data_IF_588972712669
#
_entry.id   IF_588972712669
#
_cell.length_a   1.000
_cell.length_b   1.000
_cell.length_c   1.000
_cell.angle_alpha   90.00
_cell.angle_beta   90.00
_cell.angle_gamma   90.00
#
_symmetry.space_group_name_H-M   'P 1'
#
loop_
_entity.id
_entity.type
_entity.pdbx_description
1 polymer ?
#
# COMPACT_ATOMS: atom_id res chain seq x y z
N UNK A 1 8.26 -14.38 -33.75
CA UNK A 1 9.10 -14.22 -32.85
C UNK A 1 7.52 -13.96 -31.41
N UNK A 2 8.32 -14.69 -30.44
CA UNK A 2 6.70 -15.14 -29.20
C UNK A 2 7.24 -14.41 -28.48
N UNK A 3 6.30 -13.08 -28.39
CA UNK A 3 6.41 -12.37 -26.84
C UNK A 3 6.42 -12.98 -25.59
N UNK A 4 7.28 -13.66 -24.95
CA UNK A 4 7.01 -14.10 -23.76
C UNK A 4 6.53 -12.79 -22.35
N UNK A 5 5.93 -12.33 -22.70
CA UNK A 5 5.37 -10.83 -21.52
C UNK A 5 5.51 -11.95 -20.16
N UNK A 6 6.54 -11.56 -19.38
CA UNK A 6 7.15 -11.34 -18.37
C UNK A 6 6.59 -10.51 -17.29
N UNK A 7 5.30 -11.32 -16.83
CA UNK A 7 4.33 -10.51 -15.71
C UNK A 7 5.54 -9.68 -14.24
N UNK A 8 6.20 -8.83 -14.64
CA UNK A 8 6.85 -8.48 -13.34
C UNK A 8 5.78 -8.11 -12.81
N UNK A 9 5.08 -9.35 -11.88
CA UNK A 9 4.27 -8.58 -10.47
C UNK A 9 4.51 -7.64 -9.48
N UNK A 10 3.97 -6.38 -9.77
CA UNK A 10 4.48 -5.53 -8.90
C UNK A 10 3.89 -5.60 -7.81
N UNK A 11 4.38 -6.55 -7.06
CA UNK A 11 3.61 -7.01 -5.38
C UNK A 11 4.17 -5.54 -4.97
N UNK A 12 3.70 -4.60 -4.89
CA UNK A 12 3.75 -3.09 -3.89
C UNK A 12 2.87 -2.92 -2.84
N UNK A 13 1.40 -3.37 -3.10
CA UNK A 13 0.05 -2.91 -2.40
C UNK A 13 0.17 -4.39 -1.75
N UNK A 14 -0.02 -5.67 -2.49
CA UNK A 14 -0.42 -6.62 -1.81
C UNK A 14 1.15 -7.57 -0.97
N UNK A 15 2.11 -6.95 -1.37
CA UNK A 15 3.02 -7.16 -0.55
C UNK A 15 3.30 -6.41 1.18
N UNK A 16 2.39 -6.03 1.54
CA UNK A 16 1.93 -5.67 2.80
C UNK A 16 0.64 -6.60 3.16
N UNK A 17 0.42 -6.88 2.28
CA UNK A 17 -1.15 -8.31 2.99
C UNK A 17 -0.73 -9.63 2.91
N UNK A 18 -0.16 -9.98 1.62
CA UNK A 18 0.24 -11.09 2.04
C UNK A 18 1.13 -12.12 2.98
N UNK A 19 2.22 -11.27 3.53
CA UNK A 19 3.13 -11.17 4.73
C UNK A 19 2.71 -11.43 6.01
N UNK A 20 1.39 -10.67 6.25
CA UNK A 20 1.29 -10.62 7.76
C UNK A 20 0.40 -12.20 8.30
N UNK A 21 0.70 -13.00 7.72
CA UNK A 21 0.23 -14.47 8.23
C UNK A 21 0.73 -14.32 9.83
N UNK A 22 -0.46 -14.70 10.81
CA UNK A 22 0.35 -15.31 11.76
C UNK A 22 1.19 -16.62 12.12
N UNK A 23 2.39 -15.76 11.40
CA UNK A 23 3.58 -16.58 11.58
C UNK A 23 3.98 -16.98 13.01
N UNK A 24 3.28 -18.22 13.34
CA UNK A 24 3.79 -19.08 14.54
C UNK A 24 5.50 -19.02 15.14
N UNK A 25 6.18 -18.30 15.49
CA UNK A 25 7.27 -17.68 15.67
C UNK A 25 7.09 -17.51 17.16
N UNK A 26 7.94 -17.75 18.02
CA UNK A 26 8.25 -16.93 19.62
C UNK A 26 8.66 -15.79 19.74
N UNK A 27 8.01 -14.62 18.62
CA UNK A 27 8.49 -13.25 18.89
C UNK A 27 7.30 -12.81 19.29
N UNK A 28 7.62 -11.27 20.15
CA UNK A 28 6.92 -10.21 20.49
C UNK A 28 5.84 -9.90 19.44
N UNK A 29 4.10 -10.13 19.94
CA UNK A 29 3.47 -9.91 19.40
C UNK A 29 2.60 -8.41 19.80
N UNK A 30 2.64 -7.54 18.37
CA UNK A 30 2.14 -6.38 18.57
C UNK A 30 0.71 -6.30 17.89
N UNK A 31 0.19 -5.06 18.41
CA UNK A 31 -1.20 -4.78 17.55
C UNK A 31 -0.77 -4.28 15.84
N UNK A 32 -1.69 -4.89 15.31
CA UNK A 32 -1.59 -4.54 13.81
C UNK A 32 -2.08 -2.80 13.68
N UNK A 33 -1.72 -1.80 13.01
CA UNK A 33 -1.94 -0.76 12.71
C UNK A 33 -3.36 -0.85 11.33
N UNK A 34 -2.82 -1.33 10.91
CA UNK A 34 -4.12 -1.23 9.70
C UNK A 34 -5.06 -2.39 9.67
N UNK A 35 -5.17 -3.25 10.98
CA UNK A 35 -6.54 -3.73 11.51
C UNK A 35 -7.12 -3.14 12.42
N UNK A 36 -6.51 -1.99 12.88
CA UNK A 36 -7.32 -1.01 14.31
C UNK A 36 -7.66 -0.03 13.01
N UNK A 37 -7.17 0.74 11.78
CA UNK A 37 -7.51 1.74 10.60
C UNK A 37 -8.91 0.74 10.44
N UNK A 38 -9.09 -0.65 9.95
CA UNK A 38 -10.18 -0.43 9.24
C UNK A 38 -11.34 -1.24 10.13
N UNK A 39 -10.77 -1.97 11.37
CA UNK A 39 -11.75 -2.06 12.31
C UNK A 39 -12.77 -1.16 13.30
N UNK A 40 -12.44 0.06 12.51
CA UNK A 40 -13.16 1.32 13.03
C UNK A 40 -14.68 1.27 12.13
N UNK A 41 -14.67 1.17 11.11
CA UNK A 41 -15.62 1.03 9.84
C UNK A 41 -16.70 -0.17 9.70
N UNK A 42 -17.59 -0.14 9.35
CA UNK A 42 -18.30 -1.22 9.26
C UNK A 42 -18.03 -1.99 7.58
N UNK A 43 -18.76 -3.55 8.11
CA UNK A 43 -18.68 -4.01 6.65
C UNK A 43 -19.15 -3.73 5.65
N UNK A 44 -18.88 -3.73 3.92
CA UNK A 44 -19.26 -2.70 3.01
C UNK A 44 -18.93 -1.51 3.21
N UNK A 45 -17.56 -0.95 3.31
CA UNK A 45 -17.01 0.42 3.74
C UNK A 45 -15.77 0.18 2.48
N UNK A 46 -15.97 0.57 1.81
CA UNK A 46 -14.61 1.08 0.72
C UNK A 46 -13.73 1.82 0.45
N UNK A 47 -12.51 1.72 -0.23
CA UNK A 47 -11.68 3.08 -0.33
C UNK A 47 -10.83 2.70 -1.61
N UNK A 48 -10.75 3.74 -2.16
CA UNK A 48 -9.94 3.63 -3.97
C UNK A 48 -8.38 4.15 -3.38
N UNK A 49 -7.47 3.59 -3.67
CA UNK A 49 -6.04 4.35 -4.34
C UNK A 49 -5.93 4.30 -5.34
N UNK A 50 -5.15 5.48 -5.87
CA UNK A 50 -4.17 5.06 -7.18
C UNK A 50 -2.89 4.61 -7.31
N UNK A 51 -1.99 3.62 -7.48
CA UNK A 51 -0.59 3.19 -7.41
C UNK A 51 0.10 3.79 -9.03
N UNK A 52 0.89 5.15 -8.52
CA UNK A 52 1.54 5.43 -9.88
C UNK A 52 3.13 4.77 -9.74
N UNK A 53 3.57 4.08 -10.56
CA UNK A 53 4.96 3.91 -10.24
C UNK A 53 5.81 4.09 -11.27
N UNK A 54 6.86 5.09 -11.21
CA UNK A 54 7.84 5.68 -12.21
C UNK A 54 9.24 4.83 -12.35
N UNK A 55 9.44 4.46 -12.58
CA UNK A 55 10.96 3.84 -13.27
C UNK A 55 12.00 4.86 -13.74
N UNK A 56 13.31 4.44 -13.26
CA UNK A 56 14.30 5.65 -13.95
C UNK A 56 15.16 5.01 -14.84
N UNK A 57 15.72 5.68 -15.81
CA UNK A 57 15.76 5.97 -17.10
C UNK A 57 16.97 4.22 -17.23
N UNK A 58 17.36 4.40 -16.07
CA UNK A 58 18.57 2.97 -16.26
C UNK A 58 17.70 1.79 -15.56
N UNK A 59 16.29 1.80 -15.67
CA UNK A 59 15.72 0.61 -15.40
C UNK A 59 15.49 -0.42 -16.72
N UNK A 60 16.54 -0.93 -17.09
CA UNK A 60 16.60 -2.26 -18.25
C UNK A 60 15.90 -1.63 -19.58
N UNK A 61 16.91 -1.89 -20.35
CA UNK A 61 16.52 -1.94 -22.00
C UNK A 61 14.93 -2.53 -22.33
N UNK A 62 14.70 -3.31 -21.47
CA UNK A 62 12.75 -3.40 -21.58
C UNK A 62 11.97 -2.42 -21.30
N UNK A 63 11.95 -1.29 -20.32
CA UNK A 63 11.14 -0.06 -19.64
C UNK A 63 11.65 1.03 -19.88
N UNK A 64 12.62 1.25 -20.30
CA UNK A 64 13.26 2.59 -20.16
C UNK A 64 12.04 3.92 -19.75
N UNK A 65 12.04 4.77 -19.08
CA UNK A 65 11.39 5.58 -18.08
C UNK A 65 10.00 5.81 -18.21
N UNK A 66 9.65 4.56 -18.24
CA UNK A 66 8.30 4.29 -18.30
C UNK A 66 7.43 4.52 -16.69
N UNK A 67 6.09 5.25 -17.25
CA UNK A 67 5.09 5.21 -15.91
C UNK A 67 3.85 4.20 -15.97
N UNK A 68 3.99 3.07 -14.54
CA UNK A 68 2.65 2.40 -14.78
C UNK A 68 1.75 2.72 -13.62
N UNK A 69 0.74 3.78 -14.13
CA UNK A 69 -0.61 3.68 -12.80
C UNK A 69 -1.78 2.94 -13.02
N UNK A 70 -2.45 2.36 -11.77
CA UNK A 70 -3.17 1.71 -11.48
C UNK A 70 -4.27 1.88 -10.54
N UNK A 71 -5.29 1.77 -10.36
CA UNK A 71 -6.13 1.68 -9.30
C UNK A 71 -6.95 0.63 -8.74
N UNK A 72 -6.39 0.57 -7.47
CA UNK A 72 -7.11 -0.64 -6.68
C UNK A 72 -8.25 -0.28 -5.73
N UNK A 73 -9.82 -0.53 -5.86
CA UNK A 73 -10.31 -1.02 -5.29
C UNK A 73 -10.27 -2.08 -3.42
N UNK A 74 -10.56 -1.07 -2.49
CA UNK A 74 -10.53 -1.96 -1.24
C UNK A 74 -11.69 -2.06 -0.62
N UNK A 75 -12.82 -3.20 -0.15
CA UNK A 75 -13.85 -3.16 0.41
C UNK A 75 -13.96 -4.25 1.62
N UNK A 76 -14.35 -3.37 2.58
CA UNK A 76 -14.29 -4.18 3.92
C UNK A 76 -15.48 -5.51 3.50
N UNK A 77 -15.04 -6.79 3.98
CA UNK A 77 -15.22 -7.35 3.99
C UNK A 77 -16.61 -8.31 5.37
N UNK A 78 -15.12 -8.28 6.51
CA UNK A 78 -15.80 -8.34 7.53
C UNK A 78 -14.74 -8.21 9.05
N UNK A 79 -15.25 -8.15 9.79
CA UNK A 79 -14.25 -7.10 11.29
C UNK A 79 -14.55 -8.65 12.48
N UNK A 80 -13.62 -8.97 12.57
CA UNK A 80 -13.80 -9.41 14.00
C UNK A 80 -12.68 -9.10 15.19
N UNK A 81 -12.64 -9.77 16.35
CA UNK A 81 -11.65 -9.51 17.05
C UNK A 81 -10.33 -9.67 17.12
N UNK A 82 -10.23 -11.03 16.30
CA UNK A 82 -9.37 -11.40 15.34
C UNK A 82 -8.62 -10.89 14.43
N UNK A 83 -9.34 -10.30 13.06
CA UNK A 83 -8.62 -9.95 11.88
C UNK A 83 -9.49 -9.13 11.39
N UNK A 84 -9.42 -8.59 10.24
CA UNK A 84 -10.44 -7.70 9.47
C UNK A 84 -9.96 -8.08 8.07
N UNK A 85 -11.39 -8.64 7.30
CA UNK A 85 -10.93 -9.02 5.99
C UNK A 85 -11.37 -8.00 4.90
N UNK A 86 -10.42 -7.98 3.97
CA UNK A 86 -10.80 -6.73 3.14
C UNK A 86 -10.62 -7.61 1.54
N UNK A 87 -11.53 -6.90 1.03
CA UNK A 87 -11.31 -7.55 -0.64
C UNK A 87 -10.42 -6.46 -1.32
N UNK A 88 -9.39 -6.57 -2.70
CA UNK A 88 -8.93 -5.69 -3.66
C UNK A 88 -9.43 -5.89 -4.44
N UNK A 89 -9.98 -5.87 -5.57
CA UNK A 89 -10.07 -5.13 -6.99
C UNK A 89 -8.74 -4.28 -7.88
N UNK A 90 -8.20 -4.54 -8.40
CA UNK A 90 -7.25 -3.79 -9.46
C UNK A 90 -8.33 -3.28 -10.96
N UNK A 91 -8.55 -2.10 -11.16
CA UNK A 91 -9.04 -1.51 -12.02
C UNK A 91 -7.95 -0.78 -13.04
N UNK A 92 -7.87 -1.61 -14.16
CA UNK A 92 -6.77 -1.91 -15.20
C UNK A 92 -7.98 -0.69 -16.14
N UNK A 93 -6.99 0.48 -16.91
CA UNK A 93 -7.76 1.44 -18.04
C UNK A 93 -6.65 0.81 -19.18
N UNK A 94 -7.65 0.47 -20.38
CA UNK A 94 -7.24 0.14 -21.50
C UNK A 94 -8.01 0.95 -22.54
N UNK A 95 -7.39 2.01 -22.84
CA UNK A 95 -8.18 2.80 -24.03
C UNK A 95 -9.52 3.25 -23.21
N UNK A 96 -10.54 2.65 -23.76
CA UNK A 96 -12.03 3.54 -23.61
C UNK A 96 -12.82 2.48 -22.37
N UNK A 97 -12.08 0.63 -22.05
CA UNK A 97 -12.65 -0.23 -21.30
C UNK A 97 -11.86 -0.28 -19.57
N UNK A 98 -12.43 -0.12 -18.62
CA UNK A 98 -11.79 -0.44 -17.91
C UNK A 98 -12.36 -2.58 -17.08
N UNK A 99 -10.88 -2.63 -17.43
CA UNK A 99 -11.68 -4.24 -16.93
C UNK A 99 -10.79 -4.26 -15.33
N UNK A 100 -11.74 -4.92 -14.76
CA UNK A 100 -11.42 -5.52 -13.53
C UNK A 100 -10.61 -6.96 -13.49
N UNK A 101 -9.25 -7.08 -12.48
CA UNK A 101 -8.94 -7.95 -11.69
C UNK A 101 -9.75 -9.33 -10.88
N UNK A 102 -9.96 -10.58 -11.08
CA UNK A 102 -9.84 -11.36 -9.86
C UNK A 102 -9.74 -10.58 -8.70
N UNK A 103 -11.21 -10.89 -7.92
CA UNK A 103 -10.93 -10.32 -6.57
C UNK A 103 -9.52 -10.72 -5.51
N UNK A 104 -8.99 -10.57 -4.87
CA UNK A 104 -8.31 -10.58 -3.74
C UNK A 104 -8.69 -10.78 -2.50
N UNK A 105 -8.68 -11.73 -1.58
CA UNK A 105 -8.58 -11.78 -0.22
C UNK A 105 -7.65 -11.21 0.60
N UNK A 106 -8.12 -10.35 1.46
CA UNK A 106 -6.49 -9.37 2.51
C UNK A 106 -6.84 -9.74 4.23
N UNK A 107 -6.14 -10.65 4.55
CA UNK A 107 -6.65 -10.67 6.05
C UNK A 107 -5.68 -9.73 6.64
N UNK A 108 -5.68 -8.73 7.62
CA UNK A 108 -4.96 -7.78 8.35
C UNK A 108 -5.52 -8.80 10.26
N UNK A 109 -4.60 -9.74 10.50
CA UNK A 109 -4.72 -10.14 12.03
C UNK A 109 -4.67 -8.90 12.73
N UNK A 110 -5.41 -9.18 13.79
CA UNK A 110 -5.28 -7.68 15.02
C UNK A 110 -4.10 -7.63 15.86
N UNK A 111 -3.34 -9.11 16.07
CA UNK A 111 -1.84 -8.57 16.22
C UNK A 111 -1.08 -9.73 15.46
N UNK A 112 0.16 -9.21 15.42
CA UNK A 112 1.15 -9.50 14.39
C UNK A 112 2.79 -9.31 14.90
N UNK A 113 3.89 -10.23 14.40
CA UNK A 113 4.78 -10.43 14.76
C UNK A 113 5.60 -8.89 15.10
N UNK A 114 5.95 -8.17 15.93
CA UNK A 114 6.62 -7.00 15.99
C UNK A 114 7.73 -6.85 14.91
N UNK A 115 8.93 -7.82 14.94
CA UNK A 115 9.97 -7.51 14.38
C UNK A 115 9.54 -7.99 12.50
N UNK A 116 8.52 -8.15 11.81
CA UNK A 116 8.01 -8.44 10.89
C UNK A 116 7.08 -7.18 10.34
N UNK A 117 6.52 -6.72 11.49
CA UNK A 117 5.68 -5.03 11.08
C UNK A 117 7.06 -4.46 11.31
N UNK A 118 7.67 -3.79 11.69
CA UNK A 118 8.94 -2.94 12.18
C UNK A 118 9.59 -3.34 10.45
N UNK A 119 9.93 -4.65 10.13
CA UNK A 119 10.65 -4.64 9.21
C UNK A 119 9.57 -3.95 7.64
N UNK A 120 8.18 -4.23 7.68
CA UNK A 120 7.15 -3.73 6.81
C UNK A 120 7.60 -2.16 6.26
N UNK A 121 7.35 -1.52 7.67
CA UNK A 121 6.77 -0.39 7.70
C UNK A 121 8.51 0.27 8.18
N UNK A 122 9.69 -0.67 7.62
CA UNK A 122 11.18 0.31 7.71
C UNK A 122 11.22 1.01 9.16
N UNK A 123 10.70 0.46 9.95
CA UNK A 123 10.92 1.17 11.26
C UNK A 123 12.00 1.22 12.51
N UNK A 124 12.90 0.31 11.83
CA UNK A 124 14.43 0.76 12.64
C UNK A 124 15.12 1.82 11.77
N UNK A 125 15.29 2.72 12.81
CA UNK A 125 15.28 4.05 12.67
C UNK A 125 14.19 4.81 11.80
N UNK A 126 13.27 4.64 11.55
CA UNK A 126 12.06 5.53 11.66
C UNK A 126 11.80 6.61 12.12
N UNK A 127 11.35 8.13 11.12
CA UNK A 127 11.15 9.33 11.77
C UNK A 127 9.57 9.10 11.72
N UNK A 128 9.09 9.57 13.16
CA UNK A 128 7.66 9.93 13.30
C UNK A 128 7.64 11.20 13.35
N UNK A 129 6.06 11.46 12.87
CA UNK A 129 6.26 12.94 12.74
C UNK A 129 4.20 13.09 12.47
N UNK A 130 3.76 14.62 12.24
CA UNK A 130 2.07 14.53 12.05
C UNK A 130 2.83 15.61 10.65
N UNK A 131 1.65 15.76 9.90
CA UNK A 131 1.41 16.20 8.42
C UNK A 131 0.19 16.36 8.22
N UNK A 132 -0.29 17.53 7.51
CA UNK A 132 -1.45 17.43 7.09
C UNK A 132 -1.87 17.46 5.43
N UNK A 133 -2.29 16.81 4.67
CA UNK A 133 -1.98 16.33 3.45
C UNK A 133 -3.59 16.81 2.66
N UNK A 134 -3.42 17.76 1.83
CA UNK A 134 -4.48 18.11 0.87
C UNK A 134 -4.65 16.57 -0.43
N UNK A 135 -6.01 15.96 0.10
CA UNK A 135 -6.38 15.32 -1.19
C UNK A 135 -7.36 15.44 -1.67
N UNK A 136 -7.91 15.42 -3.00
CA UNK A 136 -8.54 15.11 -3.74
C UNK A 136 -9.75 14.10 -3.55
N UNK A 137 -10.66 13.70 -2.54
CA UNK A 137 -11.42 12.59 -2.83
C UNK A 137 -13.15 13.10 -3.15
N UNK A 138 -12.37 12.52 -4.57
CA UNK A 138 -14.23 12.51 -5.62
C UNK A 138 -14.77 13.62 -5.33
N UNK A 139 -15.42 14.36 -4.19
CA UNK A 139 -16.28 15.47 -4.17
C UNK A 139 -15.58 16.86 -4.35
N UNK A 140 -14.44 16.62 -3.73
CA UNK A 140 -13.36 17.98 -3.72
C UNK A 140 -12.19 18.00 -3.19
N UNK A 141 -11.48 18.57 -3.14
CA UNK A 141 -10.39 18.81 -2.16
C UNK A 141 -10.68 19.00 -0.49
N UNK A 142 -10.20 18.04 0.10
CA UNK A 142 -10.24 17.59 1.34
C UNK A 142 -8.55 17.79 2.54
N UNK A 143 -8.83 18.75 3.55
CA UNK A 143 -7.60 18.81 4.14
C UNK A 143 -7.70 17.38 5.32
N UNK A 144 -6.20 16.50 5.70
CA UNK A 144 -6.54 15.29 5.95
C UNK A 144 -5.17 15.11 7.34
N UNK A 145 -5.63 15.30 8.61
CA UNK A 145 -4.46 15.49 9.47
C UNK A 145 -3.58 13.74 9.79
N UNK A 146 -2.48 13.34 9.40
CA UNK A 146 -1.54 12.20 9.09
C UNK A 146 -0.53 12.22 10.06
N UNK A 147 -0.58 11.05 10.41
CA UNK A 147 0.87 10.50 11.15
C UNK A 147 1.65 10.02 10.46
N UNK A 148 2.69 10.27 10.18
CA UNK A 148 3.79 9.90 8.85
C UNK A 148 4.92 8.97 10.13
N UNK A 149 4.96 7.62 9.47
CA UNK A 149 6.26 7.24 9.10
C UNK A 149 7.46 7.27 8.38
N UNK A 150 8.67 7.68 8.45
CA UNK A 150 9.52 8.04 7.70
C UNK A 150 10.46 6.92 7.95
N UNK A 151 11.07 6.26 6.77
CA UNK A 151 11.98 4.87 7.32
C UNK A 151 12.82 5.09 5.71
N UNK A 152 14.34 4.00 5.67
CA UNK A 152 14.78 3.60 5.04
C UNK A 152 15.44 2.09 5.79
N UNK A 153 15.93 1.35 4.19
CA UNK A 153 16.12 0.05 4.70
C UNK A 153 16.83 -0.34 3.70
N UNK A 154 17.48 -1.73 3.62
CA UNK A 154 18.74 -1.98 2.56
C UNK A 154 18.22 -3.84 2.51
N UNK A 155 17.44 -4.17 0.90
CA UNK A 155 16.90 -5.18 0.68
C UNK A 155 17.92 -5.62 -0.77
N UNK A 156 18.54 -6.71 -1.11
CA UNK A 156 18.66 -7.30 -1.33
C UNK A 156 20.11 -6.35 -2.98
N UNK A 157 20.89 -6.06 -1.69
CA UNK A 157 21.83 -4.59 -2.04
C UNK A 157 21.09 -3.13 -2.42
N UNK A 158 19.53 -3.28 -2.65
CA UNK A 158 18.94 -2.17 -2.75
C UNK A 158 18.74 -1.11 -1.64
N UNK A 159 19.06 0.49 -2.08
CA UNK A 159 18.23 1.29 -0.82
C UNK A 159 16.87 1.10 -1.45
N UNK A 160 16.16 1.64 -0.25
CA UNK A 160 14.37 1.88 0.19
C UNK A 160 13.90 2.61 0.91
N UNK A 161 13.78 3.60 0.53
CA UNK A 161 13.15 4.71 1.73
C UNK A 161 11.63 4.90 1.29
N UNK A 162 10.91 5.03 2.14
CA UNK A 162 9.43 4.61 2.36
C UNK A 162 8.95 5.81 3.17
N UNK A 163 7.83 6.65 3.03
CA UNK A 163 7.25 7.43 3.51
C UNK A 163 5.39 6.79 3.82
N UNK A 164 5.10 6.91 4.78
CA UNK A 164 3.48 6.99 5.04
C UNK A 164 3.24 8.30 5.56
N UNK A 165 2.14 8.24 5.08
CA UNK A 165 0.99 8.94 5.59
C UNK A 165 -0.44 8.47 6.41
N UNK A 166 -0.50 8.08 7.34
CA UNK A 166 -1.54 7.73 8.03
C UNK A 166 -2.50 8.61 8.98
N UNK A 167 -4.20 7.92 8.57
CA UNK A 167 -5.49 8.48 8.97
C UNK A 167 -6.31 7.79 9.62
N UNK A 168 -6.68 8.19 10.59
CA UNK A 168 -7.85 7.30 11.36
C UNK A 168 -9.42 7.60 10.02
N UNK A 169 -9.07 8.96 9.53
CA UNK A 169 -10.26 9.29 9.02
C UNK A 169 -10.21 8.80 7.91
N UNK A 170 -9.59 7.62 7.25
CA UNK A 170 -9.76 7.19 6.18
C UNK A 170 -9.83 5.81 6.14
N UNK A 171 -10.45 4.51 5.53
CA UNK A 171 -10.63 3.07 5.87
C UNK A 171 -9.47 2.50 5.62
N UNK A 172 -8.89 2.06 6.10
CA UNK A 172 -7.17 0.99 5.81
C UNK A 172 -6.69 1.97 6.02
N UNK A 173 -6.33 3.28 6.61
CA UNK A 173 -5.54 4.36 7.05
C UNK A 173 -4.53 5.06 6.19
N UNK A 174 -4.08 4.43 5.00
CA UNK A 174 -3.59 4.89 4.28
C UNK A 174 -4.33 6.21 3.13
N UNK A 175 -3.48 6.93 3.30
CA UNK A 175 -3.93 8.56 3.04
C UNK A 175 -2.85 8.52 1.60
N UNK A 176 -1.43 8.37 2.00
CA UNK A 176 -0.31 8.61 0.77
C UNK A 176 0.50 7.56 1.44
N UNK A 177 1.04 6.77 0.35
CA UNK A 177 2.68 6.39 0.61
C UNK A 177 3.84 6.79 -0.57
N UNK A 178 4.61 6.79 -0.07
CA UNK A 178 5.59 6.89 -1.52
C UNK A 178 6.61 6.01 -1.30
N UNK A 179 7.33 5.45 -1.67
CA UNK A 179 8.37 4.49 -1.83
C UNK A 179 9.55 4.17 -3.13
N UNK A 180 10.66 5.08 -2.99
CA UNK A 180 11.88 4.93 -3.18
C UNK A 180 12.67 3.58 -3.41
N UNK A 181 13.69 2.96 -4.55
CA UNK A 181 14.55 2.22 -4.69
C UNK A 181 15.64 2.55 -4.89
N UNK A 182 16.73 2.80 -4.80
CA UNK A 182 17.69 3.15 -5.13
C UNK A 182 19.05 2.22 -5.73
N UNK A 183 19.50 1.53 -6.54
CA UNK A 183 20.81 0.70 -6.81
C UNK A 183 21.72 1.71 -7.04
N UNK A 184 22.93 1.35 -6.59
CA UNK A 184 24.46 1.90 -7.27
C UNK A 184 24.16 3.41 -7.10
N UNK A 185 23.46 4.17 -6.32
CA UNK A 185 23.10 5.99 -5.75
C UNK A 185 21.91 6.40 -7.34
N UNK A 186 21.66 5.55 -8.10
CA UNK A 186 20.74 5.70 -9.14
C UNK A 186 19.04 5.13 -8.69
N UNK A 187 18.45 6.32 -9.17
CA UNK A 187 16.91 5.80 -8.55
C UNK A 187 16.31 4.66 -9.41
N UNK A 188 15.63 3.59 -9.42
CA UNK A 188 15.29 1.99 -10.17
C UNK A 188 13.73 2.34 -10.29
N UNK A 189 13.09 2.70 -9.28
CA UNK A 189 12.00 2.89 -9.60
C UNK A 189 11.11 4.09 -7.69
N UNK A 190 10.39 4.62 -8.30
CA UNK A 190 9.60 5.38 -7.02
C UNK A 190 8.19 4.97 -7.37
N UNK A 191 7.20 4.47 -6.31
CA UNK A 191 5.96 3.96 -6.55
C UNK A 191 5.43 5.31 -5.27
N UNK A 192 4.04 5.97 -5.61
CA UNK A 192 3.12 6.53 -4.97
C UNK A 192 1.83 6.20 -5.42
N UNK A 193 1.88 5.43 -3.65
CA UNK A 193 -0.13 5.46 -3.42
C UNK A 193 -0.54 6.83 -3.03
N UNK A 194 -1.84 6.66 -3.73
CA UNK A 194 -2.66 7.96 -2.83
C UNK A 194 -4.72 7.40 -2.88
N UNK A 195 -4.81 8.03 -1.57
CA UNK A 195 -6.31 7.77 -1.87
C UNK A 195 -6.85 8.58 -2.45
N UNK A 196 -8.03 8.23 -3.33
CA UNK A 196 -8.82 8.56 -4.46
C UNK A 196 -10.49 8.54 -3.98
N UNK A 197 -10.64 8.14 -3.32
CA UNK A 197 -12.04 8.32 -2.47
C UNK A 197 -12.40 7.22 -2.17
N UNK A 198 -13.17 7.28 -0.90
CA UNK A 198 -13.38 6.37 0.05
C UNK A 198 -15.75 6.26 0.36
N UNK A 199 -15.82 5.53 0.44
CA UNK A 199 -17.57 5.71 1.10
C UNK A 199 -17.35 4.36 2.23
N UNK A 200 -17.96 5.11 3.78
CA UNK A 200 -18.25 4.56 4.73
C UNK A 200 -19.32 3.75 4.56
N UNK A 201 -19.62 2.51 4.80
CA UNK A 201 -20.97 2.09 5.34
C UNK A 201 -21.85 2.87 6.19
N UNK A 202 -23.38 2.93 6.17
CA UNK A 202 -24.14 3.48 6.96
C UNK A 202 -24.88 2.40 7.93
#
# INVERSE_FOLDING_TARGET
MRYTTRWILAASVLGLAVSLSAGGGDGEMTENPFYKHWAKFKEGTTVVHTEKTTFGDDATDELPGGVNEKTIKYKLLSVSPKEVVVEAVVLEKEFLNTTESAPTKIIYPAKVNKAHLDAVLLAAGAKFGEESLKVNVGKGEIEIKCKTIAGTGKKKGEQVAQKLWLSTAVPGGIVKRTRSTMQDGKLVAETTILVRSYKVAE
#
